data_IF_076841860693
#
_entry.id   IF_076841860693
#
_cell.length_a   1.000
_cell.length_b   1.000
_cell.length_c   1.000
_cell.angle_alpha   90.00
_cell.angle_beta   90.00
_cell.angle_gamma   90.00
#
_symmetry.space_group_name_H-M   'P 1'
#
loop_
_entity.id
_entity.type
_entity.pdbx_description
1 polymer ?
#
# COMPACT_ATOMS: atom_id res chain seq x y z
N UNK A 1 -16.26 10.98 7.50
CA UNK A 1 -15.40 9.60 6.71
C UNK A 1 -16.95 9.09 5.58
N UNK A 2 -18.09 9.21 6.26
CA UNK A 2 -18.78 8.62 5.95
C UNK A 2 -19.13 9.35 4.13
N UNK A 3 -19.26 10.70 4.39
CA UNK A 3 -19.62 11.00 3.49
C UNK A 3 -18.57 10.88 2.30
N UNK A 4 -17.22 10.78 2.57
CA UNK A 4 -16.23 10.56 1.11
C UNK A 4 -16.68 9.47 0.79
N UNK A 5 -16.84 8.08 1.81
CA UNK A 5 -17.84 6.75 1.41
C UNK A 5 -18.34 6.93 0.54
N UNK A 6 -19.72 7.39 0.83
CA UNK A 6 -20.82 8.01 -0.21
C UNK A 6 -20.76 8.59 -1.61
N UNK A 7 -19.69 9.59 -1.66
CA UNK A 7 -19.45 10.17 -2.83
C UNK A 7 -18.44 9.41 -3.67
N UNK A 8 -17.77 8.25 -3.20
CA UNK A 8 -17.16 7.17 -3.97
C UNK A 8 -18.16 5.82 -4.53
N UNK A 9 -18.39 6.18 -3.95
CA UNK A 9 -19.94 5.01 -4.58
C UNK A 9 -20.76 5.23 -5.39
N UNK A 10 -21.73 6.43 -5.22
CA UNK A 10 -21.71 7.24 -6.44
C UNK A 10 -21.16 7.03 -7.58
N UNK A 11 -19.81 6.92 -7.60
CA UNK A 11 -19.10 7.68 -8.43
C UNK A 11 -18.90 6.21 -9.44
N UNK A 12 -18.59 4.97 -8.64
CA UNK A 12 -18.57 3.39 -9.08
C UNK A 12 -19.95 3.28 -9.57
N UNK A 13 -20.80 3.51 -9.04
CA UNK A 13 -22.60 2.95 -9.45
C UNK A 13 -22.47 3.54 -10.78
N UNK A 14 -21.80 4.55 -11.65
CA UNK A 14 -21.57 4.98 -12.57
C UNK A 14 -20.80 3.74 -13.48
N UNK A 15 -20.00 3.18 -13.54
CA UNK A 15 -19.27 1.90 -13.84
C UNK A 15 -18.99 0.85 -13.09
N UNK A 16 -20.36 -0.14 -13.38
CA UNK A 16 -20.68 -1.06 -13.02
C UNK A 16 -19.42 -2.50 -12.90
N UNK A 17 -18.35 -2.35 -13.88
CA UNK A 17 -17.19 -3.63 -14.10
C UNK A 17 -16.50 -2.84 -13.13
N UNK A 18 -16.11 -1.62 -12.89
CA UNK A 18 -15.11 -1.00 -12.04
C UNK A 18 -15.80 -1.36 -10.59
N UNK A 19 -16.70 -1.14 -10.50
CA UNK A 19 -17.41 -1.14 -8.99
C UNK A 19 -17.36 -2.65 -8.73
N UNK A 20 -17.53 -4.14 -10.02
CA UNK A 20 -17.59 -5.34 -9.26
C UNK A 20 -16.12 -5.70 -9.28
N UNK A 21 -14.82 -5.04 -9.91
CA UNK A 21 -13.66 -5.21 -9.80
C UNK A 21 -13.42 -5.00 -7.87
N UNK A 22 -13.81 -3.55 -7.65
CA UNK A 22 -13.46 -3.24 -6.48
C UNK A 22 -13.89 -3.81 -5.55
N UNK A 23 -14.85 -5.01 -5.69
CA UNK A 23 -15.72 -5.58 -4.58
C UNK A 23 -14.92 -6.83 -4.33
N UNK A 24 -14.24 -7.58 -5.44
CA UNK A 24 -13.84 -8.47 -5.56
C UNK A 24 -12.01 -8.72 -5.01
N UNK A 25 -11.41 -7.05 -5.13
CA UNK A 25 -10.50 -6.67 -4.41
C UNK A 25 -10.26 -6.49 -3.18
N UNK A 26 -11.81 -5.94 -2.40
CA UNK A 26 -11.76 -5.94 -1.12
C UNK A 26 -11.89 -7.35 -0.53
N UNK A 27 -12.42 -7.96 -1.08
CA UNK A 27 -12.55 -9.76 -0.80
C UNK A 27 -11.56 -10.45 -0.91
N UNK A 28 -10.57 -9.87 -1.24
CA UNK A 28 -9.29 -10.64 -1.40
C UNK A 28 -8.03 -10.10 0.04
N UNK A 29 -8.91 -8.85 0.05
CA UNK A 29 -8.06 -8.21 1.87
C UNK A 29 -8.05 -9.36 2.94
N UNK A 30 -6.80 -9.73 2.97
CA UNK A 30 -6.99 -9.88 4.76
C UNK A 30 -7.21 -9.25 5.34
N UNK A 31 -8.79 -8.87 6.32
CA UNK A 31 -8.80 -8.11 7.04
C UNK A 31 -9.75 -8.47 8.20
N UNK A 32 -9.88 -8.31 9.01
CA UNK A 32 -10.64 -8.10 10.54
C UNK A 32 -12.01 -7.32 10.37
N UNK A 33 -13.12 -7.98 10.74
CA UNK A 33 -14.49 -7.08 10.32
C UNK A 33 -14.98 -6.34 12.24
N UNK A 34 -14.11 -6.81 12.95
CA UNK A 34 -14.24 -6.51 14.49
C UNK A 34 -13.54 -5.23 15.12
N UNK A 35 -13.62 -3.90 14.87
CA UNK A 35 -12.86 -2.83 15.27
C UNK A 35 -13.47 -2.21 16.38
N UNK A 36 -13.13 -1.97 17.13
CA UNK A 36 -13.43 -1.06 18.73
C UNK A 36 -14.28 0.49 18.17
N UNK A 37 -15.06 0.15 17.59
CA UNK A 37 -16.02 1.96 17.48
C UNK A 37 -15.63 2.99 18.05
N UNK A 38 -15.03 3.03 19.15
CA UNK A 38 -14.91 4.56 20.02
C UNK A 38 -13.40 5.45 19.75
N UNK A 39 -12.61 4.62 19.13
CA UNK A 39 -11.59 6.04 18.39
C UNK A 39 -10.39 5.02 17.26
N UNK A 40 -11.34 4.91 16.47
CA UNK A 40 -10.61 4.49 15.06
C UNK A 40 -10.73 5.33 13.98
N UNK A 41 -9.29 5.94 13.56
CA UNK A 41 -8.94 6.49 12.25
C UNK A 41 -9.67 5.73 11.43
N UNK A 42 -9.97 6.09 10.25
CA UNK A 42 -10.68 4.84 9.32
C UNK A 42 -10.23 6.36 7.82
N UNK A 43 -8.67 5.34 7.27
CA UNK A 43 -8.64 6.19 5.79
C UNK A 43 -9.36 6.20 4.74
N UNK A 44 -9.74 6.98 4.13
CA UNK A 44 -10.67 7.13 2.81
C UNK A 44 -9.69 6.29 1.74
N UNK A 45 -10.61 5.58 0.56
CA UNK A 45 -10.20 4.72 0.02
C UNK A 45 -10.95 5.16 -1.37
N UNK A 46 -9.98 4.90 -2.89
CA UNK A 46 -10.77 5.10 -3.72
C UNK A 46 -10.21 3.96 -5.07
N UNK A 47 -10.95 4.03 -6.04
CA UNK A 47 -10.52 2.98 -7.00
C UNK A 47 -9.60 3.56 -7.96
N UNK A 48 -8.54 3.17 -7.84
CA UNK A 48 -7.49 3.77 -9.12
C UNK A 48 -7.97 2.64 -10.63
N UNK A 49 -8.21 2.83 -11.88
CA UNK A 49 -8.33 1.98 -12.83
C UNK A 49 -7.03 1.49 -13.22
N UNK A 50 -5.91 0.96 -13.53
CA UNK A 50 -5.02 0.67 -15.14
C UNK A 50 -5.49 0.02 -15.74
N UNK A 51 -6.28 0.56 -17.00
CA UNK A 51 -6.31 -0.10 -18.50
C UNK A 51 -5.02 -0.37 -19.05
N UNK A 52 -4.81 -2.05 -19.34
CA UNK A 52 -3.77 -1.97 -20.35
C UNK A 52 -4.63 -2.84 -21.59
N UNK A 53 -3.92 -3.26 -22.52
CA UNK A 53 -4.57 -3.76 -23.39
C UNK A 53 -5.68 -5.11 -23.37
N UNK A 54 -5.11 -5.76 -22.42
CA UNK A 54 -5.33 -7.14 -21.92
C UNK A 54 -5.92 -7.25 -20.96
N UNK A 55 -5.85 -6.52 -19.99
CA UNK A 55 -6.77 -6.28 -18.89
C UNK A 55 -6.87 -5.51 -18.00
N UNK A 56 -7.84 -5.13 -17.20
CA UNK A 56 -8.31 -3.68 -16.53
C UNK A 56 -8.04 -4.43 -14.76
N UNK A 57 -7.11 -3.61 -14.26
CA UNK A 57 -6.72 -3.96 -12.90
C UNK A 57 -7.40 -2.59 -11.90
N UNK A 58 -8.56 -2.74 -11.42
CA UNK A 58 -8.51 -1.72 -10.08
C UNK A 58 -7.52 -1.75 -8.76
N UNK A 59 -7.12 -1.23 -8.50
CA UNK A 59 -6.69 -1.12 -7.41
C UNK A 59 -6.85 0.36 -6.03
N UNK A 60 -7.41 -0.43 -5.09
CA UNK A 60 -7.84 0.70 -3.68
C UNK A 60 -6.62 1.72 -3.67
N UNK A 61 -6.73 2.80 -3.45
CA UNK A 61 -5.70 3.74 -3.25
C UNK A 61 -6.57 4.36 -1.88
N UNK A 62 -5.48 4.23 -0.61
CA UNK A 62 -5.84 4.88 0.35
C UNK A 62 -5.35 6.28 0.75
N UNK A 63 -5.79 7.06 1.17
CA UNK A 63 -5.49 8.71 1.27
C UNK A 63 -5.47 8.77 2.96
N UNK A 64 -4.10 8.38 3.22
CA UNK A 64 -3.45 9.19 4.67
C UNK A 64 -3.55 10.53 5.08
N UNK A 65 -3.42 11.25 4.23
CA UNK A 65 -3.40 12.79 4.11
C UNK A 65 -5.05 13.32 4.37
N UNK A 66 -5.41 12.45 4.22
CA UNK A 66 -7.28 13.10 5.07
C UNK A 66 -7.20 12.96 6.00
N UNK A 67 -7.58 15.08 6.47
CA UNK A 67 -7.77 15.83 7.56
C UNK A 67 -8.99 14.74 8.37
N UNK A 68 -9.35 14.31 9.33
CA UNK A 68 -10.16 13.95 10.46
C UNK A 68 -10.79 15.32 10.92
N UNK A 69 -12.44 14.94 11.79
CA UNK A 69 -12.62 16.16 12.52
C UNK A 69 -12.07 17.08 13.25
N UNK A 70 -10.67 16.85 13.23
CA UNK A 70 -10.06 17.37 14.32
C UNK A 70 -9.10 18.58 13.39
N UNK A 71 -8.84 18.57 11.98
CA UNK A 71 -7.67 18.51 11.31
C UNK A 71 -6.65 17.70 11.25
N UNK A 72 -6.61 16.63 11.81
CA UNK A 72 -5.47 15.57 12.05
C UNK A 72 -5.24 14.41 10.98
N UNK A 73 -4.29 14.43 10.07
CA UNK A 73 -4.26 13.11 8.72
C UNK A 73 -3.29 11.91 9.90
N UNK A 74 -3.36 10.77 9.37
CA UNK A 74 -2.08 9.79 9.11
C UNK A 74 -1.01 10.25 9.19
N UNK A 75 -0.81 10.91 8.06
CA UNK A 75 0.62 11.00 7.46
C UNK A 75 0.85 12.19 8.43
N UNK A 76 0.43 12.75 9.49
CA UNK A 76 0.92 14.01 10.19
C UNK A 76 1.41 13.25 11.44
N UNK A 77 0.45 12.40 11.60
CA UNK A 77 0.76 11.35 12.91
C UNK A 77 1.70 10.21 12.62
N UNK A 78 1.80 9.91 11.47
CA UNK A 78 3.37 8.79 11.13
C UNK A 78 4.37 9.12 11.15
N UNK A 79 5.42 8.63 11.67
CA UNK A 79 6.97 8.42 11.98
C UNK A 79 7.21 7.61 10.58
N UNK A 80 7.27 8.67 9.49
CA UNK A 80 7.93 7.34 8.28
C UNK A 80 9.40 7.07 8.21
N UNK A 81 10.01 6.79 9.50
CA UNK A 81 11.19 6.06 9.67
C UNK A 81 12.32 6.73 8.68
N UNK A 82 13.29 6.27 8.18
CA UNK A 82 14.01 6.27 7.37
C UNK A 82 13.50 6.64 6.30
N UNK A 83 13.68 7.98 5.96
CA UNK A 83 13.41 8.46 4.46
C UNK A 83 13.40 7.56 3.11
N UNK A 84 12.72 6.55 2.67
CA UNK A 84 12.66 5.64 1.47
C UNK A 84 13.46 6.84 0.62
N UNK A 85 14.16 6.47 -0.26
CA UNK A 85 15.45 6.53 -0.87
C UNK A 85 14.73 7.93 -1.91
N UNK A 86 14.34 8.95 -1.95
CA UNK A 86 13.58 10.02 -2.23
C UNK A 86 14.80 10.95 -3.19
N UNK A 87 16.17 10.27 -2.62
CA UNK A 87 16.97 10.79 -3.88
C UNK A 87 17.75 10.36 -4.37
N UNK A 88 16.57 10.03 -5.92
CA UNK A 88 17.01 10.00 -6.76
C UNK A 88 18.33 10.18 -7.69
N UNK A 89 19.04 11.18 -7.03
CA UNK A 89 20.25 11.16 -7.28
C UNK A 89 21.32 9.96 -7.03
N UNK A 90 21.05 10.02 -5.53
CA UNK A 90 21.50 9.25 -4.94
C UNK A 90 21.69 7.53 -5.29
N UNK A 91 20.22 7.01 -5.55
CA UNK A 91 20.14 6.13 -6.54
C UNK A 91 20.71 6.05 -8.09
N UNK A 92 20.26 6.82 -8.71
CA UNK A 92 21.37 7.45 -10.37
C UNK A 92 23.08 7.17 -10.21
N UNK A 93 23.21 7.87 -8.81
CA UNK A 93 24.99 7.60 -8.81
C UNK A 93 25.06 6.19 -8.21
N UNK A 94 24.54 5.53 -7.49
CA UNK A 94 25.16 4.09 -7.51
C UNK A 94 24.57 3.26 -8.81
N UNK A 95 23.42 3.51 -9.47
CA UNK A 95 23.52 2.72 -10.87
C UNK A 95 24.44 2.60 -11.62
N UNK A 96 25.37 3.35 -11.38
CA UNK A 96 26.40 3.38 -12.19
C UNK A 96 27.55 2.52 -11.65
N UNK A 97 27.52 2.19 -10.43
CA UNK A 97 28.44 1.59 -9.53
C UNK A 97 28.82 0.15 -10.39
N UNK A 98 27.78 -0.47 -11.07
CA UNK A 98 27.90 -2.14 -11.70
C UNK A 98 27.64 -2.75 -12.81
N UNK A 99 27.68 -3.03 -13.61
CA UNK A 99 28.00 -3.38 -15.18
C UNK A 99 26.29 -3.51 -15.16
N UNK A 100 25.42 -4.27 -14.49
CA UNK A 100 24.26 -4.98 -14.62
C UNK A 100 23.10 -4.57 -13.48
N UNK A 101 22.53 -4.29 -14.06
CA UNK A 101 21.14 -3.95 -13.56
C UNK A 101 19.75 -4.86 -13.90
N UNK A 102 18.94 -4.76 -12.17
CA UNK A 102 17.55 -6.03 -12.13
C UNK A 102 16.72 -4.81 -11.85
N UNK A 103 15.72 -4.62 -12.80
CA UNK A 103 14.43 -3.43 -12.65
C UNK A 103 13.05 -4.36 -12.07
N UNK A 104 12.25 -4.25 -11.22
CA UNK A 104 11.22 -4.74 -10.79
C UNK A 104 10.26 -4.09 -10.33
N UNK A 105 8.86 -4.46 -10.95
CA UNK A 105 7.71 -3.99 -10.22
C UNK A 105 7.33 -4.66 -9.27
N UNK A 106 7.13 -4.44 -7.65
CA UNK A 106 6.68 -5.29 -6.97
C UNK A 106 5.19 -5.23 -6.79
N UNK A 107 4.55 -6.21 -7.29
CA UNK A 107 3.10 -6.30 -7.31
C UNK A 107 2.41 -6.04 -5.64
N UNK A 108 1.78 -5.14 -5.69
CA UNK A 108 1.12 -4.59 -4.46
C UNK A 108 2.66 -4.72 -3.07
N UNK A 109 3.12 -4.08 -3.05
CA UNK A 109 5.02 -3.86 -2.26
C UNK A 109 4.18 -3.93 -1.25
N UNK A 110 3.49 -3.12 -0.32
CA UNK A 110 2.86 -2.84 0.82
C UNK A 110 1.95 -4.03 1.46
N UNK A 111 1.11 -4.49 0.30
CA UNK A 111 0.53 -5.67 1.12
C UNK A 111 1.28 -6.80 1.25
N UNK A 112 2.80 -6.96 1.24
CA UNK A 112 3.56 -8.19 1.70
C UNK A 112 4.52 -8.36 2.61
N UNK A 113 3.61 -7.03 3.25
CA UNK A 113 4.06 -7.02 5.22
C UNK A 113 3.30 -6.83 5.81
N UNK A 114 3.37 -7.41 7.08
CA UNK A 114 2.60 -7.46 7.90
C UNK A 114 2.31 -5.98 8.94
N UNK A 115 1.07 -4.95 9.05
CA UNK A 115 1.20 -4.10 9.81
C UNK A 115 1.85 -4.83 11.35
N UNK A 116 2.52 -3.91 11.94
CA UNK A 116 2.65 -3.83 13.20
C UNK A 116 1.92 -4.36 14.21
N UNK A 117 1.72 -4.90 15.41
CA UNK A 117 0.58 -4.89 16.27
C UNK A 117 0.03 -3.30 16.99
N UNK A 118 0.92 -2.74 17.32
CA UNK A 118 0.92 -1.32 17.91
C UNK A 118 0.03 -0.38 16.90
N UNK A 119 0.72 -0.86 15.68
CA UNK A 119 -0.10 0.24 14.48
C UNK A 119 -1.25 -0.11 13.64
N UNK A 120 -1.94 -1.38 13.99
CA UNK A 120 -2.97 -1.96 13.39
C UNK A 120 -4.23 -0.92 13.48
N UNK A 121 -4.45 -0.50 14.86
CA UNK A 121 -5.58 0.67 14.92
C UNK A 121 -5.59 2.23 14.14
N UNK A 122 -4.46 2.15 13.04
CA UNK A 122 -4.43 3.04 11.99
C UNK A 122 -4.69 2.11 11.09
N UNK A 123 -5.11 0.99 10.45
CA UNK A 123 -5.17 0.46 9.17
C UNK A 123 -7.17 0.05 8.81
N UNK A 124 -7.83 1.06 9.11
CA UNK A 124 -9.15 0.71 9.24
C UNK A 124 -9.88 1.57 8.16
N UNK A 125 -10.79 1.07 7.82
CA UNK A 125 -11.73 1.79 6.63
C UNK A 125 -12.68 1.55 6.62
N UNK A 126 -13.94 1.82 5.75
CA UNK A 126 -15.33 1.62 6.02
C UNK A 126 -15.43 1.46 5.04
N UNK A 127 -15.91 -0.34 5.04
CA UNK A 127 -16.70 -0.53 3.74
C UNK A 127 -17.96 -0.98 4.07
N UNK A 128 -19.08 -1.19 2.51
CA UNK A 128 -20.20 -2.13 2.96
C UNK A 128 -20.39 -2.92 1.73
N UNK A 129 -19.90 -2.60 0.48
CA UNK A 129 -19.86 -3.79 -0.52
C UNK A 129 -20.74 -3.30 -1.89
N UNK A 130 -20.76 -1.88 -1.45
CA UNK A 130 -21.84 -0.81 -2.29
C UNK A 130 -23.63 -1.39 -2.22
N UNK A 131 -23.96 -1.52 -1.10
CA UNK A 131 -25.12 -1.32 -0.84
C UNK A 131 -24.80 -0.40 0.26
N UNK A 132 -25.41 0.37 -0.41
CA UNK A 132 -26.08 2.01 -0.17
C UNK A 132 -26.87 2.25 1.32
N UNK A 133 -27.97 0.98 1.55
CA UNK A 133 -28.93 1.26 2.29
C UNK A 133 -27.94 0.54 3.49
N UNK A 134 -27.04 0.05 3.69
CA UNK A 134 -26.44 -0.43 4.82
C UNK A 134 -25.87 0.20 5.45
N UNK A 135 -25.20 -0.07 6.60
CA UNK A 135 -24.33 1.09 7.62
C UNK A 135 -22.64 0.27 6.91
N UNK A 136 -21.76 1.14 7.16
CA UNK A 136 -20.72 0.57 6.84
C UNK A 136 -20.09 -0.12 7.88
N UNK A 137 -19.62 -1.22 7.56
CA UNK A 137 -18.65 -2.13 8.60
C UNK A 137 -17.40 -1.53 8.50
N UNK A 138 -16.51 -1.63 9.36
CA UNK A 138 -14.99 -1.32 10.01
C UNK A 138 -14.75 -2.42 9.35
N UNK A 139 -13.72 -2.11 8.41
CA UNK A 139 -12.58 -3.63 8.14
C UNK A 139 -11.13 -3.08 8.21
N UNK A 140 -10.87 -3.61 9.10
CA UNK A 140 -9.14 -3.25 9.56
C UNK A 140 -8.28 -4.18 8.61
N UNK A 141 -7.44 -3.99 8.05
CA UNK A 141 -6.48 -4.62 6.82
C UNK A 141 -4.93 -5.02 8.13
N UNK A 142 -4.39 -6.22 8.02
CA UNK A 142 -3.43 -6.49 8.66
C UNK A 142 -1.97 -6.34 8.05
N UNK A 143 -2.48 -5.51 6.81
CA UNK A 143 -1.06 -5.47 5.80
C UNK A 143 -1.01 -3.89 5.88
N UNK A 144 0.14 -3.60 5.92
CA UNK A 144 0.46 -2.32 5.37
C UNK A 144 0.09 -1.98 4.14
N UNK A 145 -0.88 -0.53 3.99
CA UNK A 145 -1.32 0.09 2.85
C UNK A 145 -0.82 1.22 2.55
N UNK A 146 0.27 1.79 3.19
CA UNK A 146 0.59 3.22 3.08
C UNK A 146 2.19 3.34 3.33
N UNK A 147 2.70 4.94 2.53
CA UNK A 147 4.06 4.65 2.56
C UNK A 147 4.96 4.59 3.73
N UNK A 148 4.17 4.52 4.54
CA UNK A 148 5.72 4.27 6.04
C UNK A 148 5.73 2.90 6.27
N UNK A 149 6.14 1.96 5.44
CA UNK A 149 6.53 0.66 5.40
C UNK A 149 7.43 0.50 6.15
N UNK A 150 8.76 1.11 6.21
CA UNK A 150 10.26 1.04 6.33
C UNK A 150 10.02 0.31 7.94
N UNK A 151 9.42 0.77 9.06
CA UNK A 151 9.63 0.40 10.19
C UNK A 151 9.06 -0.81 10.16
N UNK A 152 8.18 -1.67 9.48
CA UNK A 152 7.60 -2.74 9.22
C UNK A 152 8.20 -4.02 8.32
N UNK A 153 9.09 -3.32 8.03
CA UNK A 153 10.19 -4.52 6.91
C UNK A 153 11.01 -4.91 7.70
N UNK A 154 11.44 -3.96 8.82
CA UNK A 154 12.62 -4.40 10.26
C UNK A 154 12.07 -5.64 10.80
N UNK A 155 10.97 -5.82 10.72
CA UNK A 155 10.41 -7.42 11.57
C UNK A 155 11.21 -8.55 10.75
N UNK A 156 11.70 -8.12 9.70
CA UNK A 156 12.36 -9.77 8.99
C UNK A 156 13.06 -9.50 8.47
N UNK A 157 13.74 -8.54 9.26
CA UNK A 157 15.72 -7.94 9.05
C UNK A 157 16.90 -9.59 9.49
N UNK A 158 16.01 -10.13 10.47
CA UNK A 158 16.43 -11.30 10.64
C UNK A 158 16.94 -12.60 9.68
N UNK A 159 15.58 -12.92 9.00
CA UNK A 159 14.80 -13.55 8.41
C UNK A 159 15.34 -13.52 7.05
N UNK A 160 14.89 -12.45 6.34
CA UNK A 160 15.31 -11.70 4.96
C UNK A 160 16.38 -10.39 5.07
N UNK A 161 17.63 -10.52 5.58
CA UNK A 161 18.00 -9.28 5.47
C UNK A 161 18.35 -8.74 4.00
N UNK A 162 18.22 -9.41 3.16
CA UNK A 162 19.25 -8.60 1.80
C UNK A 162 17.72 -8.01 1.40
N UNK A 163 17.11 -8.91 1.63
CA UNK A 163 15.41 -8.41 0.62
C UNK A 163 15.06 -6.67 1.65
N UNK A 164 15.18 -7.25 2.98
CA UNK A 164 15.08 -5.49 3.79
C UNK A 164 15.89 -4.70 3.43
N UNK A 165 17.20 -5.13 2.95
CA UNK A 165 18.10 -4.05 2.25
C UNK A 165 17.34 -3.25 1.14
N UNK A 166 17.60 -4.29 0.39
CA UNK A 166 17.08 -3.91 -1.19
C UNK A 166 15.43 -3.29 -1.22
N UNK A 167 14.68 -3.22 -0.58
CA UNK A 167 13.77 -2.81 0.03
C UNK A 167 13.83 -1.02 0.38
N UNK A 168 14.88 -0.72 1.54
CA UNK A 168 15.20 0.38 2.11
C UNK A 168 16.07 1.26 1.40
N UNK A 169 16.91 0.88 0.41
CA UNK A 169 18.00 1.34 -0.43
C UNK A 169 17.72 1.52 -1.35
N UNK A 170 17.09 0.67 -2.47
CA UNK A 170 17.01 0.18 -3.15
C UNK A 170 15.37 0.50 -4.58
N UNK A 171 14.58 0.82 -3.28
CA UNK A 171 13.52 0.39 -3.76
C UNK A 171 12.59 2.14 -4.19
N UNK A 172 11.80 2.69 -4.89
CA UNK A 172 11.05 3.65 -4.49
C UNK A 172 9.43 2.77 -5.00
N UNK A 173 8.71 3.27 -3.86
CA UNK A 173 6.98 2.42 -4.06
C UNK A 173 7.27 1.40 -4.06
N UNK A 174 6.63 1.07 -5.85
CA UNK A 174 6.83 -0.42 -5.97
C UNK A 174 7.39 -0.49 -6.95
N UNK A 175 8.12 0.40 -7.30
CA UNK A 175 9.79 0.39 -8.37
C UNK A 175 10.94 -0.40 -7.39
N UNK A 176 11.62 -1.43 -7.64
CA UNK A 176 12.75 -1.80 -7.53
C UNK A 176 14.14 -1.92 -8.29
N UNK A 177 15.55 -1.03 -7.95
CA UNK A 177 16.41 -1.33 -8.64
C UNK A 177 17.62 -2.17 -7.96
N UNK A 178 17.80 -3.06 -8.48
CA UNK A 178 18.58 -4.15 -7.80
C UNK A 178 20.22 -3.98 -8.53
N UNK A 179 21.47 -3.71 -7.93
CA UNK A 179 22.46 -3.68 -8.89
C UNK A 179 23.48 -4.75 -8.74
N UNK A 180 24.06 -5.68 -10.15
CA UNK A 180 24.66 -7.22 -9.80
C UNK A 180 26.50 -6.98 -10.77
N UNK A 181 27.15 -7.54 -9.92
CA UNK A 181 28.69 -7.52 -10.39
C UNK A 181 28.77 -8.08 -11.93
N UNK A 182 27.78 -9.02 -12.06
CA UNK A 182 27.82 -9.98 -13.59
C UNK A 182 26.52 -10.36 -13.63
N UNK A 183 25.98 -11.02 -15.09
CA UNK A 183 24.80 -11.24 -15.48
C UNK A 183 24.67 -12.93 -15.15
N UNK A 184 25.47 -13.68 -14.19
CA UNK A 184 25.25 -14.90 -13.69
C UNK A 184 25.28 -14.52 -12.17
N UNK A 185 25.19 -13.41 -11.31
CA UNK A 185 24.70 -13.28 -10.58
C UNK A 185 23.08 -12.81 -10.70
N UNK A 186 22.74 -12.59 -11.57
CA UNK A 186 21.19 -11.71 -12.09
C UNK A 186 20.51 -12.93 -12.37
N UNK A 187 21.03 -14.02 -12.24
CA UNK A 187 20.30 -15.62 -12.90
C UNK A 187 20.30 -16.16 -11.99
N UNK A 188 20.96 -15.89 -10.67
CA UNK A 188 20.07 -16.24 -8.99
C UNK A 188 19.69 -15.40 -8.28
N UNK A 189 19.00 -13.87 -8.62
CA UNK A 189 18.47 -12.96 -8.18
C UNK A 189 16.86 -13.46 -8.20
N UNK A 190 16.67 -13.84 -9.15
CA UNK A 190 14.62 -14.62 -9.35
C UNK A 190 14.19 -16.27 -8.41
#
# INVERSE_FOLDING_TARGET
>A
MLNRLCNEERKLSKNPKVAELYKETFRSLRAEGHVPKDEAYYNPHRPVVKMRRTSTKVRPVYNASASDRHGNSLNDAVFIGQKNPRDLTKILIRFRRFPVAILSDIKQMFLCFDIRQEDLKYQHLLWRNMGVDKNPEAFQIERVFFEAYGNHVNQYKTKMPETCEALTLNTSVDDSLNLLRSKEEGQNFV
#
